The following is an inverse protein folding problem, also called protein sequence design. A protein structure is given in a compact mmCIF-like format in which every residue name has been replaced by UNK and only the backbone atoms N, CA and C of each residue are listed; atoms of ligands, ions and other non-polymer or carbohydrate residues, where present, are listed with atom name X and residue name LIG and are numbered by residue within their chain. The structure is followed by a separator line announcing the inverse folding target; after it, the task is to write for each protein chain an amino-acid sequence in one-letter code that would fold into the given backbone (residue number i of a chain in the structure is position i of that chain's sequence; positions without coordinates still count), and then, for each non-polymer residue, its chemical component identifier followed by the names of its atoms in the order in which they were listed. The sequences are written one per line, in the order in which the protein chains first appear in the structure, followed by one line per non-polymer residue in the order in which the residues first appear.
data_IF_050087365636
#
_entry.id   IF_050087365636
#
_cell.length_a   1.000
_cell.length_b   1.000
_cell.length_c   1.000
_cell.angle_alpha   90.00
_cell.angle_beta   90.00
_cell.angle_gamma   90.00
#
_symmetry.space_group_name_H-M   'P 1'
#
loop_
_entity.id
_entity.type
_entity.pdbx_description
1 polymer ?
#
# COMPACT_ATOMS: atom_id res chain seq x y z
N UNK A 1 15.22 11.68 -18.30
CA UNK A 1 14.14 10.98 -18.99
C UNK A 1 12.89 10.65 -18.16
N UNK A 2 11.77 11.98 -18.09
CA UNK A 2 10.61 12.29 -17.78
C UNK A 2 9.74 11.26 -18.25
N UNK A 3 9.40 9.80 -18.00
CA UNK A 3 9.11 9.05 -18.21
C UNK A 3 7.24 8.66 -17.40
N UNK A 4 7.51 9.73 -16.57
CA UNK A 4 6.75 9.51 -15.46
C UNK A 4 5.54 10.31 -15.93
N UNK A 5 5.23 10.53 -17.25
CA UNK A 5 4.13 11.10 -17.19
C UNK A 5 2.59 10.74 -17.46
N UNK A 6 2.19 8.96 -17.26
CA UNK A 6 1.30 8.32 -17.82
C UNK A 6 1.21 7.36 -16.30
N UNK A 7 2.24 7.18 -15.63
CA UNK A 7 2.31 6.55 -14.29
C UNK A 7 2.64 7.47 -12.80
N UNK A 8 2.39 6.54 -11.75
CA UNK A 8 3.31 7.51 -10.81
C UNK A 8 4.26 6.19 -9.91
N UNK A 9 4.92 6.73 -9.34
CA UNK A 9 5.58 5.70 -7.89
C UNK A 9 5.06 6.03 -6.92
N UNK A 10 4.62 4.89 -5.69
CA UNK A 10 4.90 5.21 -4.18
C UNK A 10 5.30 4.44 -3.56
N UNK A 11 6.26 4.98 -2.71
CA UNK A 11 6.58 4.36 -1.16
C UNK A 11 6.00 4.10 -0.61
N UNK A 12 5.62 3.15 -0.10
CA UNK A 12 4.53 2.60 0.85
C UNK A 12 4.52 1.63 1.67
N UNK A 13 3.99 2.48 3.21
CA UNK A 13 4.68 1.04 4.22
C UNK A 13 2.92 0.52 4.48
N UNK A 14 2.86 -1.05 3.72
CA UNK A 14 1.43 -1.60 4.50
C UNK A 14 1.29 -2.34 5.54
N UNK A 15 0.28 -2.36 6.60
CA UNK A 15 0.48 -2.99 7.46
C UNK A 15 0.47 -4.58 7.16
N UNK A 16 1.06 -5.87 7.67
CA UNK A 16 1.24 -7.01 7.45
C UNK A 16 -0.30 -7.94 7.11
N UNK A 17 -0.94 -6.88 8.39
CA UNK A 17 -2.63 -7.61 7.76
C UNK A 17 -3.47 -7.08 6.41
N UNK A 18 -2.39 -6.60 5.42
CA UNK A 18 -3.54 -5.80 4.46
C UNK A 18 -2.51 -6.61 3.40
N UNK A 19 -3.64 -7.19 2.64
CA UNK A 19 -2.39 -7.51 1.47
C UNK A 19 -1.93 -6.48 0.08
N UNK A 20 -1.10 -6.65 -0.32
CA UNK A 20 -0.96 -5.41 -1.13
C UNK A 20 -1.47 -4.94 -2.41
N UNK A 21 -2.50 -6.12 -2.96
CA UNK A 21 -3.49 -5.92 -3.83
C UNK A 21 -4.35 -4.96 -3.06
N UNK A 22 -4.69 -5.01 -1.66
CA UNK A 22 -5.92 -4.88 -1.47
C UNK A 22 -5.54 -2.89 -0.95
N UNK A 23 -4.24 -2.77 -0.48
CA UNK A 23 -3.70 -1.31 -0.53
C UNK A 23 -4.04 -0.35 -2.29
N UNK A 24 -3.23 -1.24 -2.53
CA UNK A 24 -3.56 -0.82 -4.12
C UNK A 24 -4.79 -0.59 -4.76
N UNK A 25 -5.62 -1.21 -4.28
CA UNK A 25 -6.97 -1.04 -4.41
C UNK A 25 -7.46 0.23 -4.22
N UNK A 26 -7.22 0.23 -2.82
CA UNK A 26 -7.56 1.80 -2.17
C UNK A 26 -7.45 2.57 -2.86
N UNK A 27 -5.89 2.72 -2.68
CA UNK A 27 -5.50 4.13 -3.75
C UNK A 27 -5.89 4.23 -5.30
N UNK A 28 -5.62 3.47 -5.88
CA UNK A 28 -6.45 3.96 -7.09
C UNK A 28 -7.68 4.14 -7.21
N UNK A 29 -8.91 3.38 -6.10
CA UNK A 29 -10.33 3.55 -6.71
C UNK A 29 -10.62 5.36 -5.38
N UNK A 30 -9.47 5.50 -4.53
CA UNK A 30 -9.62 6.91 -3.84
C UNK A 30 -9.39 7.64 -4.47
N UNK A 31 -8.05 7.43 -5.35
CA UNK A 31 -7.45 8.79 -6.30
C UNK A 31 -8.36 8.69 -7.30
N UNK A 32 -8.92 7.70 -7.85
CA UNK A 32 -9.77 7.84 -9.35
C UNK A 32 -10.44 9.36 -9.05
N UNK A 33 -11.68 8.77 -7.75
CA UNK A 33 -12.79 9.04 -7.11
C UNK A 33 -12.90 10.77 -6.99
N UNK A 34 -11.88 11.09 -6.32
CA UNK A 34 -11.02 12.52 -5.94
C UNK A 34 -10.52 13.54 -7.20
N UNK A 35 -10.16 12.73 -8.09
CA UNK A 35 -9.51 13.08 -8.95
C UNK A 35 -10.95 13.22 -9.77
N UNK A 36 -11.46 12.32 -9.91
CA UNK A 36 -13.09 13.18 -11.22
C UNK A 36 -14.00 14.07 -10.48
N UNK A 37 -14.18 14.37 -9.02
CA UNK A 37 -14.47 15.65 -8.27
C UNK A 37 -13.85 16.86 -8.66
N UNK A 38 -12.28 16.59 -8.33
CA UNK A 38 -11.11 17.98 -8.20
C UNK A 38 -11.44 18.30 -10.00
N UNK A 39 -10.70 17.76 -11.26
CA UNK A 39 -10.96 17.81 -12.42
C UNK A 39 -12.38 17.03 -13.19
N UNK A 40 -13.58 18.18 -13.06
CA UNK A 40 -14.92 17.16 -13.89
C UNK A 40 -14.40 17.49 -15.22
N UNK A 41 -13.54 17.43 -16.04
CA UNK A 41 -13.20 17.16 -17.42
C UNK A 41 -12.82 15.81 -17.40
N UNK A 42 -11.89 14.89 -16.67
CA UNK A 42 -11.65 13.63 -16.88
C UNK A 42 -12.80 12.59 -17.11
N UNK A 43 -14.15 13.20 -16.34
CA UNK A 43 -15.74 12.41 -16.53
C UNK A 43 -15.73 12.38 -17.83
N UNK A 44 -15.37 14.08 -19.12
CA UNK A 44 -15.60 13.57 -20.76
C UNK A 44 -14.35 12.56 -21.15
N UNK A 45 -13.48 12.33 -20.79
CA UNK A 45 -12.23 11.51 -21.08
C UNK A 45 -12.49 10.17 -20.98
N UNK A 46 -12.57 10.39 -19.64
CA UNK A 46 -12.97 8.80 -19.39
C UNK A 46 -14.43 8.36 -19.36
N UNK A 47 -15.04 8.34 -20.81
CA UNK A 47 -16.39 8.32 -20.27
C UNK A 47 -16.98 6.34 -20.70
N UNK A 48 -17.96 5.97 -20.11
CA UNK A 48 -18.18 4.66 -20.08
C UNK A 48 -17.33 4.12 -18.73
N UNK A 49 -16.32 4.11 -17.97
CA UNK A 49 -15.87 3.65 -16.96
C UNK A 49 -15.22 4.69 -16.31
N UNK A 50 -15.44 3.87 -14.94
CA UNK A 50 -15.40 4.07 -13.43
C UNK A 50 -13.63 4.72 -13.49
N UNK A 51 -13.16 4.50 -13.93
CA UNK A 51 -11.82 3.45 -13.61
C UNK A 51 -10.80 4.62 -14.57
N UNK A 52 -9.81 5.56 -13.54
CA UNK A 52 -8.80 6.59 -14.53
C UNK A 52 -7.37 5.48 -14.49
N UNK A 53 -7.37 4.71 -14.07
CA UNK A 53 -5.91 4.06 -13.86
C UNK A 53 -6.27 2.89 -14.39
N UNK A 54 -4.87 1.91 -15.01
CA UNK A 54 -4.79 0.65 -15.49
C UNK A 54 -5.17 -0.24 -14.79
N UNK A 55 -5.64 -1.75 -15.04
CA UNK A 55 -6.43 -2.56 -13.86
C UNK A 55 -4.81 -3.00 -13.12
N UNK A 56 -3.35 -3.46 -13.71
CA UNK A 56 -2.15 -3.81 -13.32
C UNK A 56 -1.46 -2.79 -12.47
N UNK A 57 -0.46 -3.09 -12.08
CA UNK A 57 0.29 -2.60 -11.34
C UNK A 57 1.64 -3.21 -11.30
N UNK A 58 2.58 -2.36 -10.47
CA UNK A 58 3.81 -2.91 -10.52
C UNK A 58 4.12 -2.64 -8.61
N UNK A 59 5.08 -3.73 -7.97
CA UNK A 59 5.35 -3.92 -6.54
C UNK A 59 6.61 -4.08 -6.49
N UNK A 60 7.52 -4.01 -5.83
CA UNK A 60 8.84 -4.48 -5.13
C UNK A 60 9.16 -4.26 -4.07
N UNK A 61 8.99 -5.00 -3.49
CA UNK A 61 9.87 -4.98 -1.73
C UNK A 61 11.25 -4.37 -1.62
N UNK A 62 11.21 -3.33 -1.17
CA UNK A 62 12.28 -2.74 -0.70
C UNK A 62 12.44 -3.32 0.56
N UNK A 63 13.86 -3.68 0.45
CA UNK A 63 14.60 -4.66 1.80
C UNK A 63 14.65 -3.71 2.93
N UNK A 64 14.52 -4.03 4.28
CA UNK A 64 14.85 -3.69 5.49
C UNK A 64 16.16 -4.35 5.90
N UNK A 65 17.12 -3.05 6.46
CA UNK A 65 18.69 -3.89 7.03
C UNK A 65 17.83 -5.01 7.73
N UNK A 66 19.10 -6.04 7.55
CA UNK A 66 19.25 -7.56 8.37
C UNK A 66 18.90 -7.06 9.78
N UNK A 67 19.95 -5.89 10.60
CA UNK A 67 20.02 -5.70 11.86
C UNK A 67 18.63 -5.29 12.27
N UNK A 68 17.90 -4.76 11.23
CA UNK A 68 16.60 -4.07 12.13
C UNK A 68 15.40 -5.24 11.91
N UNK A 69 15.42 -6.44 11.24
CA UNK A 69 14.89 -7.65 11.41
C UNK A 69 14.90 -8.08 11.91
N UNK A 70 16.25 -8.88 12.47
CA UNK A 70 16.63 -9.56 13.65
C UNK A 70 16.27 -8.55 14.86
N UNK A 71 16.28 -7.71 15.25
CA UNK A 71 15.84 -6.90 16.15
C UNK A 71 14.27 -6.76 16.46
N UNK A 72 13.42 -6.60 15.51
CA UNK A 72 12.09 -7.14 15.67
C UNK A 72 11.57 -8.45 15.75
N UNK A 73 12.32 -9.58 15.30
CA UNK A 73 11.78 -10.77 15.54
C UNK A 73 12.39 -11.32 17.13
N UNK A 74 13.56 -10.16 17.79
CA UNK A 74 13.90 -10.62 19.21
C UNK A 74 12.84 -10.17 20.17
N UNK A 75 12.17 -8.81 19.75
CA UNK A 75 11.10 -8.21 20.54
C UNK A 75 10.17 -8.73 20.74
N UNK A 76 9.50 -9.50 19.02
CA UNK A 76 8.52 -10.18 19.42
C UNK A 76 8.90 -11.17 19.97
N UNK A 77 9.65 -12.10 19.78
CA UNK A 77 9.90 -12.98 21.14
C UNK A 77 9.65 -13.08 22.60
N UNK A 78 9.89 -11.67 22.98
CA UNK A 78 10.25 -11.23 24.38
C UNK A 78 8.38 -10.59 24.69
N UNK A 79 7.73 -9.98 24.03
CA UNK A 79 6.48 -9.60 23.59
C UNK A 79 5.53 -10.73 23.85
N UNK A 80 5.50 -11.72 23.27
CA UNK A 80 4.79 -13.16 23.47
C UNK A 80 5.13 -14.25 24.49
N UNK A 81 6.15 -13.98 24.94
CA UNK A 81 6.48 -14.66 25.93
C UNK A 81 6.07 -14.12 27.17
N UNK A 82 5.67 -12.64 27.67
CA UNK A 82 5.62 -11.80 28.52
C UNK A 82 4.09 -12.22 28.44
N UNK A 83 3.17 -12.02 27.14
CA UNK A 83 1.78 -12.50 27.11
C UNK A 83 1.74 -14.03 27.29
N UNK A 84 2.33 -14.62 27.22
CA UNK A 84 1.88 -16.29 27.62
C UNK A 84 1.93 -16.41 29.19
N UNK A 85 2.98 -16.13 29.69
CA UNK A 85 3.11 -15.53 31.30
C UNK A 85 1.78 -14.83 31.97
N UNK A 86 1.11 -14.14 31.14
CA UNK A 86 -0.14 -13.13 31.69
C UNK A 86 -1.19 -14.15 31.77
N UNK A 87 -1.54 -15.39 30.60
CA UNK A 87 -2.39 -16.09 30.65
C UNK A 87 -2.56 -17.11 31.67
N UNK A 88 -0.98 -17.70 32.35
CA UNK A 88 -0.82 -18.96 32.87
C UNK A 88 -0.91 -18.29 34.18
N UNK A 89 -1.40 -17.02 34.72
CA UNK A 89 -1.75 -16.57 36.04
C UNK A 89 -3.14 -16.50 36.28
#
# INVERSE_FOLDING_TARGET
YNDDKDHIHLLVSIPPKMSVGSVVRIIKTNTASKLKVNFPFLKKVYWGTDSIWSGSYFVSTVGVDEAIIRRYIQHQGEEDQGRAMLVLK
#
